data_IF_909553205504
#
_entry.id   IF_909553205504
#
_cell.length_a   1.000
_cell.length_b   1.000
_cell.length_c   1.000
_cell.angle_alpha   90.00
_cell.angle_beta   90.00
_cell.angle_gamma   90.00
#
_symmetry.space_group_name_H-M   'P 1'
#
loop_
_entity.id
_entity.type
_entity.pdbx_description
1 polymer ?
#
# COMPACT_ATOMS: atom_id res chain seq x y z
N UNK A 1 10.40 -3.95 -19.60
CA UNK A 1 9.95 -3.96 -18.70
C UNK A 1 10.12 -5.23 -18.24
N UNK A 2 11.32 -6.07 -17.53
CA UNK A 2 11.27 -7.61 -16.95
C UNK A 2 10.32 -7.74 -16.01
N UNK A 3 9.54 -8.62 -15.22
CA UNK A 3 9.05 -8.89 -14.44
C UNK A 3 9.11 -8.65 -13.01
N UNK A 4 10.59 -8.20 -12.94
CA UNK A 4 11.15 -7.67 -11.63
C UNK A 4 11.06 -6.01 -11.38
N UNK A 5 11.84 -5.39 -12.81
CA UNK A 5 11.28 -4.28 -13.24
C UNK A 5 9.79 -4.08 -12.57
N UNK A 6 9.34 -4.33 -13.31
CA UNK A 6 7.37 -4.28 -13.07
C UNK A 6 7.15 -4.33 -11.74
N UNK A 7 7.71 -5.67 -10.87
CA UNK A 7 7.59 -6.06 -9.47
C UNK A 7 8.03 -4.93 -8.26
N UNK A 8 9.07 -3.82 -8.71
CA UNK A 8 9.72 -2.92 -8.07
C UNK A 8 9.11 -1.23 -8.38
N UNK A 9 8.40 -1.84 -9.68
CA UNK A 9 7.05 -0.39 -9.98
C UNK A 9 6.07 -0.20 -8.56
N UNK A 10 5.49 -1.95 -8.76
CA UNK A 10 4.73 -2.10 -7.81
C UNK A 10 4.76 -1.72 -6.69
N UNK A 11 5.81 -2.16 -6.29
CA UNK A 11 6.26 -2.14 -4.54
C UNK A 11 6.54 -0.79 -3.78
N UNK A 12 7.28 0.26 -5.43
CA UNK A 12 7.06 1.57 -5.19
C UNK A 12 5.86 2.27 -4.92
N UNK A 13 5.31 1.73 -6.09
CA UNK A 13 3.78 2.48 -5.97
C UNK A 13 3.47 2.62 -4.97
N UNK A 14 3.06 1.18 -4.14
CA UNK A 14 2.53 0.82 -3.06
C UNK A 14 2.91 1.19 -1.94
N UNK A 15 4.42 1.50 -1.52
CA UNK A 15 5.29 2.11 -0.30
C UNK A 15 4.80 3.58 -0.12
N UNK A 16 4.40 4.41 -2.09
CA UNK A 16 4.23 6.08 -1.63
C UNK A 16 2.66 5.88 -1.12
N UNK A 17 1.79 5.19 -1.64
CA UNK A 17 0.28 5.24 -1.53
C UNK A 17 0.38 4.62 0.16
N UNK A 18 1.07 3.85 0.73
CA UNK A 18 1.02 3.24 2.08
C UNK A 18 0.98 4.68 3.07
N UNK A 19 2.53 5.55 2.74
CA UNK A 19 2.69 6.97 3.13
C UNK A 19 2.21 7.63 3.26
N UNK A 20 1.41 8.29 2.11
CA UNK A 20 0.30 8.92 1.98
C UNK A 20 -0.98 8.43 2.65
N UNK A 21 -1.21 7.27 2.93
CA UNK A 21 -2.38 6.63 3.54
C UNK A 21 -2.03 6.84 5.32
N UNK A 22 -0.94 6.57 5.72
CA UNK A 22 -0.61 7.13 6.91
C UNK A 22 0.04 8.24 7.62
N UNK A 23 0.00 9.34 6.67
CA UNK A 23 -0.35 10.72 6.80
C UNK A 23 -1.39 11.11 6.75
N UNK A 24 -2.48 10.57 5.91
CA UNK A 24 -3.58 11.48 5.73
C UNK A 24 -5.08 10.52 6.22
N UNK A 25 -4.87 9.75 6.93
CA UNK A 25 -5.58 9.13 7.71
C UNK A 25 -5.39 8.45 8.84
N UNK A 26 -4.92 9.07 9.77
CA UNK A 26 -4.51 8.66 11.28
C UNK A 26 -4.96 7.84 11.79
N UNK A 27 -6.52 7.36 11.85
CA UNK A 27 -7.25 6.22 12.74
C UNK A 27 -6.92 4.56 11.86
N UNK A 28 -5.81 4.75 10.11
CA UNK A 28 -6.22 3.65 9.29
C UNK A 28 -4.54 3.22 9.93
N UNK A 29 -4.77 2.21 10.68
CA UNK A 29 -2.94 1.96 10.77
C UNK A 29 -2.47 1.09 9.65
N UNK A 30 -1.99 1.74 8.90
CA UNK A 30 -1.32 1.02 7.45
C UNK A 30 0.09 0.75 7.66
N UNK A 31 0.60 -0.44 7.31
CA UNK A 31 1.90 -0.59 7.03
C UNK A 31 2.18 -0.98 5.95
N UNK A 32 3.40 -0.70 5.44
CA UNK A 32 4.23 -1.21 4.31
C UNK A 32 5.74 -2.10 4.99
N UNK A 33 6.06 -3.42 4.82
CA UNK A 33 6.75 -4.90 5.31
C UNK A 33 7.27 -5.17 3.51
N UNK A 34 8.93 -4.94 3.90
CA UNK A 34 9.68 -5.94 2.93
C UNK A 34 10.07 -6.92 3.64
N UNK A 35 9.48 -8.32 3.01
CA UNK A 35 9.59 -9.62 3.26
C UNK A 35 11.11 -10.10 2.83
N UNK A 36 11.06 -9.90 1.36
CA UNK A 36 12.32 -10.89 0.65
C UNK A 36 12.87 -9.80 -0.10
N UNK A 37 14.24 -9.62 -0.33
CA UNK A 37 14.82 -8.89 -1.11
C UNK A 37 15.75 -9.41 -1.94
N UNK A 38 15.86 -9.07 -3.33
CA UNK A 38 16.72 -9.55 -4.77
C UNK A 38 18.16 -9.33 -4.54
N UNK A 39 19.00 -10.54 -4.70
CA UNK A 39 20.35 -10.71 -4.78
C UNK A 39 20.54 -10.93 -6.21
N UNK A 40 19.87 -10.24 -7.03
CA UNK A 40 20.20 -9.86 -8.28
C UNK A 40 19.45 -9.07 -9.10
N UNK A 41 20.63 -8.31 -9.77
CA UNK A 41 20.93 -7.34 -10.35
C UNK A 41 19.90 -6.00 -10.58
N UNK A 42 18.90 -6.91 -10.96
CA UNK A 42 17.31 -6.08 -11.71
C UNK A 42 16.30 -5.48 -10.62
N UNK A 43 16.30 -6.48 -9.69
CA UNK A 43 14.92 -6.35 -8.68
C UNK A 43 15.81 -5.32 -7.28
N UNK A 44 14.79 -4.69 -6.43
CA UNK A 44 15.15 -4.55 -5.18
C UNK A 44 14.53 -5.52 -4.30
N UNK A 45 12.86 -5.66 -4.69
CA UNK A 45 12.37 -6.32 -4.18
C UNK A 45 12.05 -7.92 -4.55
N UNK A 46 11.62 -8.46 -3.75
CA UNK A 46 10.82 -9.78 -3.91
C UNK A 46 9.52 -10.11 -3.56
N UNK A 47 9.24 -9.79 -2.49
CA UNK A 47 7.83 -9.79 -1.87
C UNK A 47 7.96 -8.81 -0.70
N UNK A 48 6.60 -8.32 -0.78
CA UNK A 48 6.34 -7.24 -0.02
C UNK A 48 4.82 -7.67 0.49
N UNK A 49 4.20 -6.90 1.70
CA UNK A 49 3.46 -7.11 2.43
C UNK A 49 2.79 -5.74 2.75
N UNK A 50 1.20 -5.85 2.64
CA UNK A 50 0.69 -4.34 3.23
C UNK A 50 -0.43 -4.85 4.01
N UNK A 51 -0.34 -4.03 5.46
CA UNK A 51 -0.94 -4.49 6.15
C UNK A 51 -2.09 -3.41 6.39
N UNK A 52 -3.15 -3.59 6.83
CA UNK A 52 -4.50 -2.28 7.10
C UNK A 52 -5.15 -2.63 8.48
N UNK A 53 -5.10 -2.00 8.88
CA UNK A 53 -6.18 -2.07 10.25
C UNK A 53 -7.07 -1.60 9.90
N UNK A 54 -9.09 -1.81 9.53
CA UNK A 54 -9.90 -1.41 9.36
C UNK A 54 -10.09 -0.54 10.91
N UNK A 55 -11.22 0.38 10.92
CA UNK A 55 -11.90 1.07 11.58
C UNK A 55 -12.72 0.55 12.67
N UNK A 56 -12.57 -1.21 13.10
CA UNK A 56 -13.30 -2.25 13.29
C UNK A 56 -12.21 -2.58 14.05
N UNK A 57 -10.95 -2.45 14.33
CA UNK A 57 -9.90 -3.18 14.58
C UNK A 57 -9.18 -4.12 14.15
N UNK A 58 -10.16 -4.58 13.03
CA UNK A 58 -9.29 -5.96 12.19
C UNK A 58 -8.34 -5.66 11.33
N UNK A 59 -6.73 -6.21 11.64
CA UNK A 59 -5.55 -6.04 10.50
C UNK A 59 -5.88 -7.29 9.52
N UNK A 60 -5.92 -6.58 7.97
CA UNK A 60 -5.73 -7.41 7.05
C UNK A 60 -4.43 -7.70 6.18
N UNK A 61 -4.08 -8.33 5.96
CA UNK A 61 -2.62 -8.51 4.97
C UNK A 61 -2.83 -8.59 4.05
N UNK A 62 -2.01 -7.85 2.93
CA UNK A 62 -1.98 -8.45 1.42
C UNK A 62 -0.72 -8.84 1.05
N UNK A 63 -0.32 -9.74 0.17
CA UNK A 63 1.06 -9.73 0.00
C UNK A 63 1.20 -9.86 -1.90
N UNK A 64 2.44 -8.91 -2.22
CA UNK A 64 2.64 -9.08 -3.19
C UNK A 64 3.62 -9.75 -3.54
N UNK A 65 3.70 -10.66 -4.41
CA UNK A 65 5.26 -11.44 -4.92
C UNK A 65 5.30 -11.46 -6.36
N UNK A 66 6.76 -11.50 -6.57
CA UNK A 66 7.05 -11.79 -8.16
C UNK A 66 7.22 -12.55 -8.25
N UNK A 67 7.57 -13.74 -7.70
CA UNK A 67 7.67 -15.00 -8.15
C UNK A 67 6.29 -15.50 -8.47
N UNK A 68 5.13 -15.27 -7.81
CA UNK A 68 3.97 -16.05 -8.10
C UNK A 68 2.81 -15.16 -9.34
N UNK A 69 2.00 -15.77 -9.86
CA UNK A 69 1.62 -15.65 -11.08
C UNK A 69 0.23 -14.66 -11.18
N UNK A 70 -0.47 -14.37 -9.91
CA UNK A 70 -1.06 -13.57 -9.18
C UNK A 70 -0.81 -11.74 -8.98
N UNK A 71 0.22 -11.87 -9.18
CA UNK A 71 1.27 -10.40 -8.71
C UNK A 71 0.40 -9.31 -9.34
N UNK A 72 -0.34 -9.63 -10.42
CA UNK A 72 -1.01 -8.09 -10.96
C UNK A 72 -2.39 -8.08 -10.25
N UNK A 73 -2.83 -9.36 -10.17
CA UNK A 73 -4.29 -9.14 -9.60
C UNK A 73 -3.81 -9.05 -8.09
N UNK A 74 -3.04 -9.35 -6.92
CA UNK A 74 -2.65 -8.79 -5.83
C UNK A 74 -2.43 -7.81 -5.49
N UNK A 75 -1.74 -6.81 -6.92
CA UNK A 75 -1.63 -5.10 -7.46
C UNK A 75 -2.54 -4.55 -6.85
N UNK A 76 -3.43 -5.38 -7.92
CA UNK A 76 -4.58 -4.07 -8.87
C UNK A 76 -5.36 -4.36 -7.14
N UNK A 77 -5.56 -5.29 -6.50
CA UNK A 77 -6.27 -5.55 -5.31
C UNK A 77 -5.97 -4.86 -4.01
N UNK A 78 -4.92 -4.74 -4.07
CA UNK A 78 -4.07 -3.65 -2.99
C UNK A 78 -4.03 -2.30 -3.08
N UNK A 79 -3.72 -1.94 -4.05
CA UNK A 79 -3.95 -0.47 -4.59
C UNK A 79 -5.55 0.33 -4.88
N UNK A 80 -6.21 -0.77 -4.84
CA UNK A 80 -7.82 -0.35 -4.81
C UNK A 80 -7.94 -0.14 -3.35
N UNK A 81 -7.71 -1.05 -2.23
CA UNK A 81 -7.76 -0.91 -0.68
C UNK A 81 -7.23 0.70 -0.32
N UNK A 82 -6.30 0.62 -0.93
CA UNK A 82 -5.56 2.08 -0.30
C UNK A 82 -5.80 3.16 -1.23
N UNK A 83 -6.60 3.34 -2.33
CA UNK A 83 -7.35 4.22 -2.94
C UNK A 83 -8.73 4.45 -2.38
N UNK A 84 -9.36 3.72 -2.32
CA UNK A 84 -10.59 3.69 -1.00
C UNK A 84 -10.42 4.29 0.26
N UNK A 85 -9.64 3.99 0.99
CA UNK A 85 -9.03 4.98 1.98
C UNK A 85 -8.56 5.84 2.20
N UNK A 86 -7.89 6.36 0.96
CA UNK A 86 -7.92 7.91 0.95
C UNK A 86 -8.60 8.89 0.08
N UNK A 87 -9.90 8.15 -0.28
CA UNK A 87 -11.14 8.60 -1.24
C UNK A 87 -11.81 9.34 0.03
N UNK A 88 -11.57 8.69 1.02
CA UNK A 88 -12.42 8.81 2.42
C UNK A 88 -11.88 9.04 3.12
N UNK A 89 -10.64 9.79 2.99
CA UNK A 89 -10.00 10.80 4.24
C UNK A 89 -10.64 12.05 4.40
N UNK A 90 -10.83 12.32 5.82
CA UNK A 90 -11.38 13.86 5.72
C UNK A 90 -10.38 14.62 5.39
N UNK A 91 -11.42 15.96 4.62
CA UNK A 91 -10.83 16.76 4.16
C UNK A 91 -10.14 17.80 5.22
N UNK A 92 -8.40 17.72 5.45
CA UNK A 92 -8.09 18.41 5.80
C UNK A 92 -8.35 20.11 6.15
N UNK A 93 -8.60 21.05 5.33
CA UNK A 93 -9.22 22.28 5.22
C UNK A 93 -11.09 22.37 5.53
N UNK A 94 -11.92 21.09 4.91
CA UNK A 94 -13.10 21.14 5.42
C UNK A 94 -13.41 21.05 7.09
N UNK A 95 -12.76 20.72 7.51
CA UNK A 95 -12.78 20.30 9.27
C UNK A 95 -12.75 22.11 9.66
N UNK A 96 -12.55 23.61 9.23
CA UNK A 96 -12.20 24.19 9.69
C UNK A 96 -13.39 25.49 9.51
N UNK A 97 -14.48 25.08 9.48
CA UNK A 97 -15.68 25.67 10.00
C UNK A 97 -17.08 24.81 10.45
N UNK A 98 -16.44 25.58 11.90
CA UNK A 98 -17.47 24.90 12.54
C UNK A 98 -16.76 25.01 14.48
N UNK A 99 -16.67 25.95 15.19
CA UNK A 99 -17.52 27.03 15.78
C UNK A 99 -16.77 28.45 16.35
N UNK A 100 -16.97 29.42 16.34
CA UNK A 100 -17.42 30.40 17.08
C UNK A 100 -17.84 32.01 16.34
#
# INVERSE_FOLDING_TARGET
MTKAEKFNLYADTLYGMCRKAQDTVPEANVCFECKVFSSEKLGTYRTICVGITTTEGSRKYYDVCEALRDMEENFVSVKAVLNNLLLNAPCPYCEKEEEN
#
